data_IF_109160814731
#
_entry.id   IF_109160814731
#
_cell.length_a   1.000
_cell.length_b   1.000
_cell.length_c   1.000
_cell.angle_alpha   90.00
_cell.angle_beta   90.00
_cell.angle_gamma   90.00
#
_symmetry.space_group_name_H-M   'P 1'
#
loop_
_entity.id
_entity.type
_entity.pdbx_description
1 polymer ?
#
# COMPACT_ATOMS: atom_id res chain seq x y z
N UNK A 1 -13.84 2.09 9.87
CA UNK A 1 -12.34 1.95 8.90
C UNK A 1 -11.67 1.18 9.41
N UNK A 2 -11.41 -0.24 9.28
CA UNK A 2 -10.04 -1.06 9.52
C UNK A 2 -8.84 -0.80 9.26
N UNK A 3 -7.92 -0.71 10.63
CA UNK A 3 -6.24 -0.54 10.53
C UNK A 3 -6.18 -1.75 10.45
N UNK A 4 -4.69 -1.92 8.98
CA UNK A 4 -4.72 -3.26 8.93
C UNK A 4 -3.01 -3.28 8.96
N UNK A 5 -2.44 -4.20 10.04
CA UNK A 5 -0.64 -3.79 9.75
C UNK A 5 0.04 -4.72 9.33
N UNK A 6 1.13 -4.46 8.08
CA UNK A 6 1.90 -5.43 7.20
C UNK A 6 3.47 -4.74 8.20
N UNK A 7 4.21 -6.03 7.59
CA UNK A 7 5.47 -6.02 7.78
C UNK A 7 6.29 -6.21 6.54
N UNK A 8 6.53 -5.00 5.46
CA UNK A 8 7.23 -4.89 4.17
C UNK A 8 8.59 -5.24 4.30
N UNK A 9 9.44 -6.06 3.67
CA UNK A 9 10.69 -6.40 3.07
C UNK A 9 10.94 -5.76 1.84
N UNK A 10 12.29 -6.39 1.04
CA UNK A 10 12.52 -6.40 -0.04
C UNK A 10 11.89 -7.34 -0.81
N UNK A 11 11.18 -8.82 -0.40
CA UNK A 11 10.33 -9.09 -1.04
C UNK A 11 9.20 -8.41 -1.13
N UNK A 12 7.94 -8.73 -2.22
CA UNK A 12 6.64 -8.44 -2.34
C UNK A 12 5.88 -9.09 -1.40
N UNK A 13 5.42 -8.39 -1.00
CA UNK A 13 3.81 -8.16 -0.07
C UNK A 13 2.78 -7.80 -0.40
N UNK A 14 1.37 -8.77 -0.30
CA UNK A 14 0.41 -7.90 -0.74
C UNK A 14 -0.53 -7.17 0.62
N UNK A 15 -0.48 -5.96 0.02
CA UNK A 15 -1.33 -5.50 1.67
C UNK A 15 -2.87 -4.86 1.40
N UNK A 16 -2.98 -5.62 0.15
CA UNK A 16 -4.61 -5.34 0.37
C UNK A 16 -5.23 -6.17 -0.91
N UNK A 17 -6.17 -7.25 -0.51
CA UNK A 17 -7.27 -7.98 -1.93
C UNK A 17 -7.99 -7.06 -2.74
N UNK A 18 -8.03 -7.52 -3.58
CA UNK A 18 -9.41 -6.55 -4.37
C UNK A 18 -10.52 -6.90 -3.66
N UNK A 19 -11.41 -5.53 -3.50
CA UNK A 19 -12.53 -5.22 -2.77
C UNK A 19 -13.74 -4.71 -3.73
N UNK A 20 -14.76 -5.18 -4.65
CA UNK A 20 -15.44 -4.02 -4.81
C UNK A 20 -16.58 -2.98 -4.24
N UNK A 21 -16.12 -3.35 -2.36
CA UNK A 21 -17.18 -2.04 -1.83
C UNK A 21 -16.54 -1.36 -1.04
N UNK A 22 -15.16 -1.52 -1.62
CA UNK A 22 -13.97 -0.76 -1.25
C UNK A 22 -14.15 1.16 -2.08
N UNK A 23 -14.12 2.49 -0.70
CA UNK A 23 -14.30 3.29 -1.65
C UNK A 23 -13.04 4.26 -0.93
N UNK A 24 -12.59 3.86 -0.04
CA UNK A 24 -11.11 4.75 -0.04
C UNK A 24 -10.01 3.89 0.59
N UNK A 25 -8.40 4.34 0.21
CA UNK A 25 -7.43 3.30 0.84
C UNK A 25 -6.52 4.31 0.91
N UNK A 26 -5.66 3.90 2.01
CA UNK A 26 -3.91 4.62 2.14
C UNK A 26 -3.40 3.68 2.95
N UNK A 27 -2.36 4.02 2.55
CA UNK A 27 -1.40 3.55 2.91
C UNK A 27 -0.12 4.61 3.70
N UNK A 28 0.25 4.04 4.65
CA UNK A 28 1.39 4.75 5.52
C UNK A 28 2.51 4.08 5.94
N UNK A 29 3.85 4.43 5.61
CA UNK A 29 4.97 4.33 6.19
C UNK A 29 5.09 4.94 6.75
N UNK A 30 4.96 3.28 7.84
CA UNK A 30 5.82 4.64 9.65
C UNK A 30 6.81 4.31 10.21
N UNK A 31 7.85 3.81 8.85
CA UNK A 31 9.27 3.82 9.30
C UNK A 31 9.75 5.30 9.08
N UNK A 32 11.29 5.46 9.78
CA UNK A 32 11.65 6.89 9.86
C UNK A 32 12.86 6.89 8.82
N UNK A 33 13.19 6.00 7.88
CA UNK A 33 14.38 5.78 7.36
C UNK A 33 14.20 5.08 5.91
N UNK A 34 12.75 4.25 5.77
CA UNK A 34 12.68 3.14 5.32
C UNK A 34 11.61 4.25 3.86
N UNK A 35 11.54 3.61 2.83
CA UNK A 35 10.78 4.02 0.99
C UNK A 35 10.15 2.87 1.34
N UNK A 36 9.08 2.49 1.22
CA UNK A 36 8.10 1.90 -0.05
C UNK A 36 7.59 2.24 -1.21
N UNK A 37 7.10 0.90 -2.10
CA UNK A 37 7.15 1.05 -3.30
C UNK A 37 5.83 0.44 -3.70
N UNK A 38 4.65 1.05 -3.82
CA UNK A 38 3.34 0.44 -4.21
C UNK A 38 3.27 0.68 -5.57
N UNK A 39 1.87 -0.83 -6.10
CA UNK A 39 1.33 -0.95 -7.50
C UNK A 39 -0.12 -2.31 -7.16
N UNK A 40 -0.45 -1.64 -8.30
CA UNK A 40 -2.06 -2.25 -8.14
C UNK A 40 -1.24 -3.52 -8.70
N UNK A 41 -0.73 -3.97 -9.32
CA UNK A 41 -0.33 -5.36 -9.70
C UNK A 41 0.89 -5.96 -8.76
N UNK A 42 0.70 -7.61 -8.89
CA UNK A 42 1.98 -8.17 -8.56
C UNK A 42 3.26 -7.39 -8.98
N UNK A 43 4.68 -8.07 -9.05
CA UNK A 43 5.79 -7.62 -9.61
C UNK A 43 5.77 -5.67 -9.55
N UNK A 44 5.64 -5.55 -8.00
CA UNK A 44 6.42 -4.24 -7.64
C UNK A 44 8.18 -4.16 -7.71
N UNK A 45 8.62 -3.20 -8.05
CA UNK A 45 9.85 -2.92 -8.33
C UNK A 45 9.91 -1.23 -7.63
N UNK A 46 11.46 -0.93 -7.47
CA UNK A 46 11.74 0.33 -7.23
C UNK A 46 11.43 1.54 -8.92
N UNK A 47 11.71 0.51 -9.82
CA UNK A 47 11.36 0.80 -10.98
C UNK A 47 10.04 1.10 -11.46
N UNK A 48 8.96 0.33 -11.07
CA UNK A 48 7.77 0.50 -11.66
C UNK A 48 6.73 0.97 -10.89
N UNK A 49 7.22 0.76 -9.05
CA UNK A 49 5.67 1.14 -8.22
C UNK A 49 6.09 2.64 -7.81
N UNK A 50 4.98 3.15 -7.05
CA UNK A 50 4.99 4.36 -6.15
C UNK A 50 5.65 4.49 -5.28
N UNK A 51 6.45 5.55 -4.87
CA UNK A 51 6.98 5.70 -3.91
C UNK A 51 6.05 6.41 -2.97
N UNK A 52 6.32 6.02 -1.43
CA UNK A 52 5.79 6.69 -0.34
C UNK A 52 7.24 6.34 0.55
N UNK A 53 7.59 7.94 0.59
CA UNK A 53 8.98 7.91 1.99
C UNK A 53 8.51 8.03 3.21
N UNK A 54 9.60 7.75 3.64
CA UNK A 54 9.30 7.64 5.29
C UNK A 54 8.86 8.94 6.16
N UNK A 55 8.06 7.83 6.92
CA UNK A 55 6.79 9.03 7.31
C UNK A 55 5.65 9.35 6.34
N UNK A 56 5.41 9.41 5.62
CA UNK A 56 4.94 9.32 4.45
C UNK A 56 3.43 8.20 4.38
N UNK A 57 2.61 9.23 3.65
CA UNK A 57 1.59 8.40 3.24
C UNK A 57 0.96 8.47 1.98
N UNK A 58 0.46 7.70 1.56
CA UNK A 58 -0.88 8.32 0.28
C UNK A 58 -1.83 7.61 -0.01
N UNK A 59 -3.14 8.65 -0.24
CA UNK A 59 -4.72 8.74 -0.02
C UNK A 59 -4.59 8.38 -1.44
N UNK A 60 -6.01 7.07 -2.05
CA UNK A 60 -6.31 6.40 -3.06
C UNK A 60 -7.87 6.94 -3.02
N UNK A 61 -8.00 7.49 -4.04
CA UNK A 61 -9.91 7.64 -4.19
C UNK A 61 -10.42 7.07 -5.32
N UNK A 62 -11.22 6.35 -5.00
CA UNK A 62 -11.97 5.32 -5.85
C UNK A 62 -13.75 6.01 -6.42
N UNK A 63 -13.72 6.06 -7.60
CA UNK A 63 -13.55 5.35 -8.84
C UNK A 63 -12.24 5.00 -9.73
N UNK A 64 -11.80 6.76 -9.51
CA UNK A 64 -10.58 6.58 -10.02
C UNK A 64 -9.65 5.47 -9.84
N UNK A 65 -9.04 5.27 -8.56
CA UNK A 65 -8.79 3.79 -8.52
C UNK A 65 -9.36 2.54 -8.49
N UNK A 66 -8.80 2.00 -9.43
CA UNK A 66 -9.72 0.82 -9.77
C UNK A 66 -9.69 -0.26 -8.20
N UNK A 67 -11.11 -0.64 -7.98
CA UNK A 67 -11.28 -1.61 -6.80
C UNK A 67 -11.22 -2.54 -7.23
N UNK A 68 -10.91 -3.34 -8.56
CA UNK A 68 -10.87 -4.72 -8.76
C UNK A 68 -9.39 -5.32 -8.48
N UNK A 69 -8.51 -4.43 -8.10
CA UNK A 69 -7.22 -4.16 -8.28
C UNK A 69 -6.36 -5.17 -6.65
N UNK A 70 -5.06 -5.68 -6.54
CA UNK A 70 -4.86 -5.90 -5.05
C UNK A 70 -4.01 -4.91 -5.41
N UNK A 71 -3.15 -4.73 -4.18
CA UNK A 71 -2.54 -3.80 -3.84
C UNK A 71 -0.85 -4.25 -3.19
N UNK A 72 -0.04 -4.36 -4.01
CA UNK A 72 1.30 -5.37 -3.80
C UNK A 72 2.01 -3.82 -3.01
N UNK A 73 3.40 -4.15 -2.41
CA UNK A 73 4.46 -3.26 -1.66
C UNK A 73 5.52 -3.96 -1.54
N UNK A 74 6.59 -3.70 -1.66
CA UNK A 74 8.14 -3.53 -0.97
C UNK A 74 8.70 -2.07 -0.53
N UNK A 75 9.62 -2.79 0.23
CA UNK A 75 10.73 -1.66 0.92
C UNK A 75 12.38 -2.08 0.73
N UNK A 76 12.31 -1.00 0.66
CA UNK A 76 14.05 -0.51 0.52
C UNK A 76 14.40 -0.98 1.59
N UNK A 77 14.33 -1.97 2.41
CA UNK A 77 14.72 -2.36 3.76
C UNK A 77 14.05 -3.48 4.11
N UNK A 78 14.46 -4.74 5.00
CA UNK A 78 14.43 -5.72 5.18
C UNK A 78 13.06 -5.95 5.82
N UNK A 79 12.53 -4.79 6.73
CA UNK A 79 11.38 -4.88 7.51
C UNK A 79 11.23 -3.17 8.04
N UNK A 80 10.23 -2.88 7.08
CA UNK A 80 9.51 -1.55 7.00
C UNK A 80 7.83 -2.11 7.75
N UNK A 81 7.64 -1.22 8.84
CA UNK A 81 6.11 -0.95 9.25
C UNK A 81 5.22 -0.62 8.40
N UNK A 82 3.84 -0.88 7.66
CA UNK A 82 3.38 -0.19 6.77
C UNK A 82 2.05 -0.69 7.44
N UNK A 83 0.86 0.83 7.34
CA UNK A 83 -0.35 0.41 7.89
C UNK A 83 -1.30 0.55 6.56
N UNK A 84 -2.56 0.19 7.02
CA UNK A 84 -3.19 0.28 5.40
C UNK A 84 -4.59 0.70 6.41
N UNK A 85 -5.47 1.66 5.62
CA UNK A 85 -7.02 1.98 6.26
C UNK A 85 -7.51 1.79 4.80
N UNK A 86 -9.04 1.02 5.22
CA UNK A 86 -9.74 0.49 4.30
C UNK A 86 -10.97 1.18 4.47
N UNK A 87 -11.10 2.09 3.73
CA UNK A 87 -13.02 2.83 3.98
C UNK A 87 -14.05 1.91 2.89
N UNK A 88 -14.98 1.85 3.76
CA UNK A 88 -15.90 0.61 3.29
C UNK A 88 -17.59 1.62 3.28
N UNK A 89 -18.40 1.45 2.05
CA UNK A 89 -19.45 2.50 2.45
C UNK A 89 -19.50 3.95 1.39
N UNK A 90 -20.81 4.19 0.97
CA UNK A 90 -20.81 5.09 -0.08
C UNK A 90 -22.20 5.94 0.57
#
# INVERSE_FOLDING_TARGET
MPIIPHLVGTSEAKIASVSPLRTSFVVVCNHATARIYIRFTKGVAPSNGLPIYSLGSISMKIPEDDPTQEVWCISDTLATPVVTYEGYGK
#
